data_IF_069587105012
#
_entry.id   IF_069587105012
#
_cell.length_a   1.000
_cell.length_b   1.000
_cell.length_c   1.000
_cell.angle_alpha   90.00
_cell.angle_beta   90.00
_cell.angle_gamma   90.00
#
_symmetry.space_group_name_H-M   'P 1'
#
loop_
_entity.id
_entity.type
_entity.pdbx_description
1 polymer ?
#
# COMPACT_ATOMS: atom_id res chain seq x y z
N UNK A 1 5.53 15.24 5.45
CA UNK A 1 6.82 14.53 6.08
C UNK A 1 7.03 14.00 5.20
N UNK A 2 6.48 13.17 4.52
CA UNK A 2 6.92 11.72 3.17
C UNK A 2 8.14 11.64 2.64
N UNK A 3 8.50 13.46 2.10
CA UNK A 3 9.53 14.05 1.34
C UNK A 3 10.83 14.26 2.15
N UNK A 4 10.94 14.30 3.46
CA UNK A 4 11.61 15.36 4.38
C UNK A 4 11.55 13.85 5.89
N UNK A 5 12.70 13.75 5.75
CA UNK A 5 13.23 12.62 6.91
C UNK A 5 13.12 13.53 8.26
N UNK A 6 13.85 14.46 7.86
CA UNK A 6 14.19 15.13 9.51
C UNK A 6 12.82 15.90 10.02
N UNK A 7 11.90 16.33 8.91
CA UNK A 7 10.61 17.24 9.56
C UNK A 7 10.01 15.54 9.79
N UNK A 8 9.96 14.45 9.31
CA UNK A 8 9.26 13.02 9.87
C UNK A 8 9.90 12.94 11.22
N UNK A 9 10.92 12.79 11.76
CA UNK A 9 12.03 12.37 12.75
C UNK A 9 11.02 13.50 13.81
N UNK A 10 11.07 15.15 13.51
CA UNK A 10 10.91 16.13 14.64
C UNK A 10 9.46 15.64 14.68
N UNK A 11 8.15 15.68 13.93
CA UNK A 11 7.27 14.90 14.11
C UNK A 11 7.03 14.04 14.82
N UNK A 12 7.55 12.89 14.83
CA UNK A 12 7.51 11.64 15.53
C UNK A 12 8.15 11.37 16.71
N UNK A 13 8.92 12.34 17.50
CA UNK A 13 10.09 12.47 18.64
C UNK A 13 8.93 12.99 18.89
N UNK A 14 7.65 13.39 18.96
CA UNK A 14 7.13 14.02 20.48
C UNK A 14 6.49 12.65 21.56
N UNK A 15 6.19 12.90 22.38
CA UNK A 15 5.91 12.18 23.57
C UNK A 15 4.67 11.36 22.94
N UNK A 16 3.93 12.30 22.85
CA UNK A 16 2.23 11.97 22.86
C UNK A 16 2.19 11.56 21.21
N UNK A 17 2.87 11.27 20.36
CA UNK A 17 3.21 10.21 19.57
C UNK A 17 3.61 8.44 19.59
N UNK A 18 2.76 8.01 19.72
CA UNK A 18 2.60 6.42 20.05
C UNK A 18 3.78 5.68 19.45
N UNK A 19 3.11 5.72 17.98
CA UNK A 19 4.27 5.21 16.62
C UNK A 19 4.11 5.79 15.45
N UNK A 20 4.95 5.50 14.62
CA UNK A 20 4.98 6.30 13.31
C UNK A 20 4.21 5.12 12.44
N UNK A 21 3.75 6.35 11.13
CA UNK A 21 3.11 5.72 10.21
C UNK A 21 4.00 6.35 8.84
N UNK A 22 4.14 5.18 7.87
CA UNK A 22 4.80 6.23 6.28
C UNK A 22 3.30 5.33 5.34
N UNK A 23 3.18 5.58 4.40
CA UNK A 23 2.10 5.59 3.09
C UNK A 23 2.99 5.53 2.18
N UNK A 24 2.85 4.39 1.24
CA UNK A 24 4.20 4.36 0.06
C UNK A 24 2.79 3.41 -1.90
N UNK A 25 3.06 5.20 -2.48
CA UNK A 25 2.15 5.18 -3.67
C UNK A 25 2.98 5.24 -4.61
N UNK A 26 3.92 4.30 -5.29
CA UNK A 26 4.49 3.92 -6.88
C UNK A 26 4.09 4.67 -7.94
N UNK A 27 2.62 4.55 -8.03
CA UNK A 27 2.12 5.13 -9.17
C UNK A 27 2.15 6.64 -9.08
N UNK A 28 1.72 7.32 -7.85
CA UNK A 28 1.92 8.76 -7.55
C UNK A 28 2.68 9.58 -7.93
N UNK A 29 4.18 8.86 -7.16
CA UNK A 29 5.27 9.07 -7.01
C UNK A 29 6.50 8.62 -8.07
N UNK A 30 5.54 8.74 -9.07
CA UNK A 30 6.41 8.44 -10.61
C UNK A 30 7.46 7.37 -10.68
N UNK A 31 7.17 5.96 -9.92
CA UNK A 31 7.97 4.66 -9.78
C UNK A 31 7.14 3.86 -10.40
N UNK A 32 6.32 3.65 -10.67
CA UNK A 32 5.16 2.92 -11.72
C UNK A 32 4.69 4.08 -12.98
N UNK A 33 4.40 3.59 -13.81
CA UNK A 33 3.66 4.55 -14.73
C UNK A 33 2.15 3.55 -15.43
N UNK A 34 1.30 4.47 -16.05
CA UNK A 34 0.07 4.00 -16.66
C UNK A 34 0.42 3.01 -17.91
N UNK A 35 1.35 3.16 -18.66
CA UNK A 35 1.90 2.29 -19.95
C UNK A 35 2.96 1.03 -19.95
N UNK A 36 3.49 1.51 -18.29
CA UNK A 36 4.26 0.01 -17.78
C UNK A 36 4.04 -0.47 -16.67
N UNK A 37 3.05 -0.85 -15.84
CA UNK A 37 2.81 -1.29 -14.37
C UNK A 37 3.59 -2.27 -14.01
N UNK A 38 3.81 -3.42 -15.27
CA UNK A 38 4.36 -4.50 -14.60
C UNK A 38 5.88 -4.30 -15.29
N UNK A 39 5.98 -3.53 -16.03
CA UNK A 39 6.90 -3.44 -16.36
C UNK A 39 8.21 -3.12 -15.34
N UNK A 40 7.97 -1.62 -14.62
CA UNK A 40 8.42 -0.65 -13.82
C UNK A 40 8.28 -1.52 -12.02
N UNK A 41 7.57 -2.51 -11.99
CA UNK A 41 7.33 -3.27 -10.90
C UNK A 41 8.52 -3.81 -10.07
N UNK A 42 9.57 -4.17 -10.94
CA UNK A 42 11.16 -4.44 -9.93
C UNK A 42 11.84 -2.97 -9.46
N UNK A 43 11.79 -2.02 -10.21
CA UNK A 43 12.26 -0.35 -10.00
C UNK A 43 11.06 -0.20 -9.15
N UNK A 44 9.84 -0.39 -8.62
CA UNK A 44 8.65 -0.01 -7.71
C UNK A 44 9.25 -0.56 -6.16
N UNK A 45 9.60 -2.06 -6.70
CA UNK A 45 9.85 -2.55 -5.52
C UNK A 45 11.10 -1.94 -4.70
N UNK A 46 12.50 -2.18 -5.65
CA UNK A 46 13.52 -1.48 -5.45
C UNK A 46 13.42 0.38 -4.20
N UNK A 47 12.59 1.32 -4.83
CA UNK A 47 12.23 2.14 -4.37
C UNK A 47 11.38 2.22 -2.72
N UNK A 48 10.39 1.40 -2.78
CA UNK A 48 9.90 1.29 -2.01
C UNK A 48 10.58 0.57 -0.87
N UNK A 49 11.56 -0.59 -0.83
CA UNK A 49 12.54 -1.07 -0.12
C UNK A 49 13.38 0.04 0.85
N UNK A 50 14.09 1.14 -0.07
CA UNK A 50 14.78 2.34 0.34
C UNK A 50 13.90 3.22 1.20
N UNK A 51 12.70 3.03 0.88
CA UNK A 51 11.66 3.79 1.60
C UNK A 51 11.23 3.71 2.76
N UNK A 52 11.36 2.00 2.78
CA UNK A 52 11.30 1.38 4.49
C UNK A 52 11.80 1.39 5.50
N UNK A 53 13.43 1.39 4.43
CA UNK A 53 14.48 1.36 5.60
C UNK A 53 14.87 2.18 5.97
N UNK A 54 14.88 3.99 5.15
CA UNK A 54 14.79 5.21 6.21
C UNK A 54 13.73 5.50 7.27
N UNK A 55 12.37 4.92 6.90
CA UNK A 55 11.71 4.97 8.56
C UNK A 55 11.77 3.94 9.26
N UNK A 56 12.80 2.43 9.03
CA UNK A 56 12.74 1.49 10.27
C UNK A 56 13.63 2.20 11.18
N UNK A 57 14.29 2.86 10.20
CA UNK A 57 15.62 3.31 10.81
C UNK A 57 15.49 5.28 12.09
N UNK A 58 14.37 5.71 11.41
CA UNK A 58 14.25 6.55 12.88
C UNK A 58 13.23 5.93 13.40
N UNK A 59 12.28 5.13 13.13
CA UNK A 59 11.20 3.95 14.45
C UNK A 59 12.61 3.55 15.28
N UNK A 60 13.39 3.20 15.40
CA UNK A 60 14.62 2.57 16.03
C UNK A 60 14.84 3.31 16.66
N UNK A 61 15.67 4.62 16.14
CA UNK A 61 16.33 5.75 16.75
C UNK A 61 15.19 6.07 18.21
N UNK A 62 14.00 6.39 17.68
CA UNK A 62 13.51 6.95 18.67
C UNK A 62 12.76 5.73 19.63
N UNK A 63 13.14 4.20 19.52
CA UNK A 63 12.38 3.37 19.91
C UNK A 63 10.71 3.33 19.93
N UNK A 64 9.92 3.33 18.84
CA UNK A 64 8.29 3.36 18.90
C UNK A 64 8.15 2.36 17.34
N UNK A 65 6.98 2.11 17.37
CA UNK A 65 6.98 1.24 16.52
C UNK A 65 6.37 1.94 15.14
N UNK A 66 6.33 1.33 14.07
CA UNK A 66 6.10 1.60 12.80
C UNK A 66 5.32 0.81 12.11
N UNK A 67 4.22 1.70 10.96
CA UNK A 67 3.22 0.73 10.59
C UNK A 67 3.26 1.19 9.15
N UNK A 68 3.42 0.63 8.30
CA UNK A 68 2.82 1.10 6.46
C UNK A 68 1.62 1.05 6.55
N UNK A 69 0.52 1.85 6.88
CA UNK A 69 -0.56 2.70 6.84
C UNK A 69 -1.29 2.73 5.92
N UNK A 70 -0.71 2.92 4.53
CA UNK A 70 -1.34 2.59 3.36
C UNK A 70 -0.35 2.43 2.25
N UNK A 71 -0.67 1.48 1.70
CA UNK A 71 -0.02 1.55 0.49
C UNK A 71 -0.97 0.30 -1.05
N UNK A 72 -0.42 0.90 -1.97
CA UNK A 72 -1.15 0.66 -3.00
C UNK A 72 -0.76 0.11 -4.32
N UNK A 73 -1.23 -0.56 -5.64
CA UNK A 73 -0.12 -0.55 -6.50
C UNK A 73 -1.54 -0.71 -7.88
N UNK A 74 -1.39 -0.07 -8.60
CA UNK A 74 -2.29 -0.19 -9.92
C UNK A 74 -2.63 -1.64 -10.21
N UNK A 75 -4.20 -1.97 -11.26
CA UNK A 75 -4.05 -3.43 -11.56
C UNK A 75 -3.56 -2.92 -13.09
N UNK A 76 -2.94 -4.21 -13.63
CA UNK A 76 -1.97 -4.49 -15.03
C UNK A 76 -2.86 -3.43 -16.11
N UNK A 77 -1.73 -2.80 -16.80
CA UNK A 77 -2.44 -2.08 -17.74
C UNK A 77 -3.38 -1.04 -17.10
N UNK A 78 -3.23 -0.15 -16.21
CA UNK A 78 -3.81 0.78 -15.51
C UNK A 78 -5.38 0.61 -15.56
N UNK A 79 -6.12 -0.42 -15.85
CA UNK A 79 -7.44 -0.11 -15.53
C UNK A 79 -8.37 -0.68 -14.20
N UNK A 80 -9.37 0.21 -14.31
CA UNK A 80 -10.27 0.49 -12.70
C UNK A 80 -11.07 -0.87 -12.87
N UNK A 81 -11.74 -1.44 -14.22
CA UNK A 81 -12.33 -2.30 -14.10
C UNK A 81 -12.32 -3.71 -13.10
N UNK A 82 -12.80 -3.89 -12.36
CA UNK A 82 -12.07 -5.14 -11.45
C UNK A 82 -12.89 -6.78 -12.41
N UNK A 83 -12.62 -6.57 -13.42
CA UNK A 83 -12.30 -7.67 -14.29
C UNK A 83 -10.50 -7.58 -14.69
N UNK A 84 -9.50 -6.76 -14.91
CA UNK A 84 -8.42 -6.48 -15.14
C UNK A 84 -7.78 -7.08 -14.02
N UNK A 85 -6.78 -7.81 -14.81
CA UNK A 85 -5.70 -8.78 -13.57
C UNK A 85 -4.86 -7.86 -12.67
N UNK A 86 -4.29 -8.48 -11.51
CA UNK A 86 -4.02 -7.98 -10.53
C UNK A 86 -1.99 -8.86 -10.46
N UNK A 87 -1.95 -9.03 -11.72
CA UNK A 87 -0.17 -9.72 -11.61
C UNK A 87 0.63 -8.91 -11.08
N UNK A 88 0.91 -7.11 -11.04
CA UNK A 88 1.72 -6.41 -10.95
C UNK A 88 1.67 -6.05 -9.35
N UNK A 89 0.30 -5.83 -9.17
CA UNK A 89 -0.36 -5.74 -7.54
C UNK A 89 0.13 -7.08 -6.49
N UNK A 90 0.15 -8.17 -6.67
CA UNK A 90 -0.04 -9.35 -5.87
C UNK A 90 1.29 -9.50 -5.78
N UNK A 91 2.15 -9.22 -6.54
CA UNK A 91 3.74 -9.43 -6.42
C UNK A 91 4.25 -8.23 -6.03
N UNK A 92 3.78 -7.00 -5.85
CA UNK A 92 4.07 -5.99 -5.10
C UNK A 92 3.63 -6.24 -3.32
N UNK A 93 2.41 -6.64 -3.48
CA UNK A 93 1.96 -6.85 -1.78
C UNK A 93 2.33 -8.37 -1.52
N UNK A 94 2.91 -9.07 -2.58
CA UNK A 94 4.13 -10.17 -1.56
C UNK A 94 5.32 -9.61 -1.02
N UNK A 95 6.01 -8.64 -1.95
CA UNK A 95 6.96 -8.19 -1.47
C UNK A 95 6.79 -7.04 0.31
N UNK A 96 5.86 -6.76 0.35
CA UNK A 96 5.64 -5.84 1.53
C UNK A 96 5.10 -6.51 2.59
N UNK A 97 4.22 -7.70 1.86
CA UNK A 97 4.11 -9.20 3.14
C UNK A 97 5.29 -9.71 4.05
N UNK A 98 6.36 -9.86 3.04
CA UNK A 98 7.58 -10.86 3.26
C UNK A 98 8.61 -9.39 3.87
N UNK A 99 8.24 -8.51 3.85
CA UNK A 99 8.85 -7.40 4.66
C UNK A 99 8.43 -6.94 5.97
N UNK A 100 7.10 -6.70 5.78
CA UNK A 100 6.70 -7.12 7.49
C UNK A 100 7.23 -8.24 8.22
N UNK A 101 6.80 -9.55 7.63
CA UNK A 101 7.20 -10.84 8.25
C UNK A 101 8.24 -10.73 8.71
N UNK A 102 9.81 -10.31 8.02
CA UNK A 102 11.19 -10.31 8.02
C UNK A 102 11.32 -9.51 9.97
N UNK A 103 10.74 -7.93 9.43
CA UNK A 103 11.13 -7.26 10.24
C UNK A 103 10.04 -7.72 12.26
N UNK A 104 8.87 -8.29 11.92
CA UNK A 104 8.24 -9.41 13.06
C UNK A 104 9.18 -10.54 13.42
N UNK A 105 9.73 -11.02 12.75
CA UNK A 105 10.70 -12.19 13.18
C UNK A 105 11.68 -12.02 13.55
N UNK A 106 12.41 -10.65 13.68
CA UNK A 106 13.37 -10.09 14.53
C UNK A 106 13.29 -9.27 15.66
N UNK A 107 11.89 -9.18 15.98
CA UNK A 107 11.22 -8.01 16.83
C UNK A 107 11.69 -6.38 16.30
N UNK A 108 11.59 -6.52 14.70
CA UNK A 108 12.09 -5.49 14.48
C UNK A 108 10.86 -3.82 14.53
N UNK A 109 11.66 -2.93 14.35
CA UNK A 109 10.24 -1.63 14.25
C UNK A 109 9.29 -1.67 13.24
N UNK A 110 9.17 -2.17 12.08
CA UNK A 110 8.17 -2.58 11.20
C UNK A 110 7.44 -3.51 11.63
N UNK A 111 5.98 -2.63 12.02
CA UNK A 111 4.87 -3.56 13.06
C UNK A 111 3.61 -4.24 12.68
N UNK A 112 3.43 -3.39 11.49
CA UNK A 112 2.49 -3.81 10.19
C UNK A 112 2.27 -2.84 9.48
N UNK A 113 1.07 -3.18 8.12
CA UNK A 113 1.04 -2.76 7.21
C UNK A 113 -0.68 -3.03 7.32
N UNK A 114 -1.24 -2.13 6.38
CA UNK A 114 -2.41 -1.44 5.69
C UNK A 114 -3.13 -1.27 4.22
N UNK A 115 -3.38 -2.38 3.86
CA UNK A 115 -3.01 -2.03 2.14
C UNK A 115 -4.38 -1.33 1.99
N UNK A 116 -4.29 -0.27 0.80
CA UNK A 116 -5.58 1.14 0.06
C UNK A 116 -6.01 0.11 -1.16
N UNK A 117 -6.98 0.02 -1.54
CA UNK A 117 -8.17 0.50 -0.41
C UNK A 117 -9.34 -1.09 -0.83
N UNK A 118 -10.10 -1.27 0.60
CA UNK A 118 -11.07 -2.56 0.58
C UNK A 118 -12.12 -2.07 -0.42
N UNK A 119 -12.15 -2.10 -1.94
CA UNK A 119 -13.39 -2.24 -2.02
C UNK A 119 -14.62 -3.58 -2.42
N UNK A 120 -14.49 -4.78 -1.55
CA UNK A 120 -15.06 -5.70 -1.45
C UNK A 120 -16.16 -5.77 -2.58
N UNK A 121 -17.45 -6.25 -1.77
CA UNK A 121 -18.79 -6.01 -3.00
C UNK A 121 -18.48 -4.72 -3.95
N UNK A 122 -18.41 -3.91 -3.79
CA UNK A 122 -19.08 -2.78 -5.03
C UNK A 122 -18.69 -3.35 -6.09
N UNK A 123 -19.74 -2.82 -7.45
CA UNK A 123 -19.85 -2.92 -8.70
C UNK A 123 -19.44 -2.13 -9.88
N UNK A 124 -19.07 -2.42 -10.83
CA UNK A 124 -18.12 -1.70 -11.70
C UNK A 124 -19.15 -0.32 -11.99
N UNK A 125 -18.32 0.76 -11.75
CA UNK A 125 -19.55 1.79 -12.66
C UNK A 125 -19.59 1.70 -14.14
N UNK A 126 -20.61 1.66 -14.57
CA UNK A 126 -21.39 1.11 -15.82
C UNK A 126 -20.58 2.30 -16.80
N UNK A 127 -19.83 2.68 -17.81
CA UNK A 127 -19.35 3.65 -18.33
C UNK A 127 -18.45 5.39 -17.97
N UNK A 128 -18.27 4.87 -16.68
CA UNK A 128 -17.15 5.88 -16.44
C UNK A 128 -16.32 5.40 -14.77
N UNK A 129 -15.38 6.38 -14.46
CA UNK A 129 -14.54 5.60 -13.37
C UNK A 129 -15.39 6.77 -12.27
N UNK A 130 -15.23 8.15 -12.14
CA UNK A 130 -15.46 9.07 -10.96
C UNK A 130 -17.17 8.61 -10.31
N UNK A 131 -16.94 8.89 -9.11
CA UNK A 131 -18.16 8.53 -7.88
C UNK A 131 -19.29 9.76 -8.34
N UNK A 132 -19.88 9.52 -7.72
CA UNK A 132 -21.32 10.25 -7.89
C UNK A 132 -21.84 10.02 -6.55
N UNK A 133 -22.84 10.66 -6.24
CA UNK A 133 -23.61 10.80 -4.68
C UNK A 133 -24.91 9.62 -4.96
N UNK A 134 -24.92 8.52 -4.61
CA UNK A 134 -25.54 7.50 -4.40
C UNK A 134 -24.88 6.32 -5.51
N UNK A 135 -23.36 6.29 -5.62
CA UNK A 135 -22.93 4.72 -6.39
C UNK A 135 -22.39 4.12 -5.29
N UNK A 136 -22.32 3.24 -5.39
CA UNK A 136 -21.55 1.90 -4.36
C UNK A 136 -19.90 2.77 -3.75
N UNK A 137 -19.64 2.56 -2.42
CA UNK A 137 -18.26 2.86 -2.06
C UNK A 137 -17.69 1.92 -2.41
N UNK A 138 -16.16 2.32 -2.71
CA UNK A 138 -15.14 1.33 -3.11
C UNK A 138 -14.37 2.02 -1.87
N UNK A 139 -13.33 0.89 -2.16
CA UNK A 139 -11.69 1.57 -1.86
C UNK A 139 -11.01 2.92 -2.13
N UNK A 140 -11.57 3.03 -2.98
CA UNK A 140 -11.16 4.59 -3.69
C UNK A 140 -11.80 5.72 -3.45
N UNK A 141 -11.51 6.74 -2.85
CA UNK A 141 -12.40 7.91 -2.28
C UNK A 141 -12.79 8.42 -3.60
N UNK A 142 -13.76 9.64 -3.72
CA UNK A 142 -14.29 9.52 -4.82
C UNK A 142 -13.49 11.03 -5.76
N UNK A 143 -12.44 11.40 -5.15
CA UNK A 143 -11.27 12.18 -6.00
C UNK A 143 -10.77 11.30 -6.60
N UNK A 144 -10.34 10.45 -6.74
CA UNK A 144 -9.82 8.95 -7.18
C UNK A 144 -10.79 8.31 -8.42
N UNK A 145 -10.34 7.66 -9.35
CA UNK A 145 -11.25 6.95 -10.22
C UNK A 145 -11.75 5.98 -8.99
N UNK A 146 -12.82 5.23 -9.51
CA UNK A 146 -13.20 3.91 -8.71
C UNK A 146 -13.04 2.80 -9.27
N UNK A 147 -11.84 2.05 -9.06
CA UNK A 147 -10.82 0.97 -9.32
C UNK A 147 -9.65 0.94 -9.21
N UNK A 148 -9.21 2.04 -8.90
CA UNK A 148 -7.66 2.56 -9.25
C UNK A 148 -6.38 1.49 -8.31
N UNK A 149 -7.52 1.54 -6.46
CA UNK A 149 -6.59 0.76 -5.77
C UNK A 149 -7.32 -0.12 -4.97
N UNK A 150 -8.78 -0.06 -5.25
CA UNK A 150 -9.50 -0.96 -4.94
C UNK A 150 -9.24 -2.78 -4.97
N UNK A 151 -8.97 -3.13 -4.06
CA UNK A 151 -9.09 -4.98 -3.78
C UNK A 151 -10.56 -5.02 -3.97
N UNK A 152 -10.82 -5.58 -5.10
CA UNK A 152 -12.70 -6.08 -4.58
C UNK A 152 -12.60 -8.05 -4.10
N UNK A 153 -13.47 -8.05 -3.63
CA UNK A 153 -13.91 -9.73 -2.93
C UNK A 153 -13.70 -10.58 -4.41
N UNK A 154 -13.53 -10.53 -5.11
CA UNK A 154 -13.27 -10.96 -6.69
C UNK A 154 -11.44 -11.03 -7.03
N UNK A 155 -10.65 -9.94 -6.30
CA UNK A 155 -9.25 -10.30 -6.56
C UNK A 155 -8.96 -11.54 -5.92
N UNK A 156 -8.94 -12.81 -6.09
CA UNK A 156 -9.14 -13.69 -4.94
C UNK A 156 -7.29 -14.09 -4.93
N UNK A 157 -6.46 -14.07 -5.54
CA UNK A 157 -5.34 -14.00 -5.97
C UNK A 157 -5.00 -12.89 -4.56
N UNK A 158 -5.17 -11.61 -4.88
CA UNK A 158 -4.40 -10.69 -4.10
C UNK A 158 -5.16 -10.84 -2.93
N UNK A 159 -5.99 -11.41 -2.49
CA UNK A 159 -6.77 -12.12 -0.80
C UNK A 159 -5.85 -13.44 -0.40
N UNK A 160 -5.17 -13.73 -1.32
CA UNK A 160 -4.33 -15.02 -0.47
C UNK A 160 -3.22 -14.41 -0.66
N UNK A 161 -2.60 -13.29 -0.77
CA UNK A 161 -1.54 -12.32 -0.31
C UNK A 161 -1.85 -11.91 0.88
N UNK A 162 -3.21 -11.06 1.18
CA UNK A 162 -3.17 -10.32 2.22
C UNK A 162 -3.26 -11.38 3.12
N UNK A 163 -3.71 -12.57 3.52
CA UNK A 163 -3.90 -13.99 4.57
C UNK A 163 -2.16 -14.19 4.37
N UNK A 164 -1.43 -13.56 3.68
CA UNK A 164 0.13 -14.01 4.87
C UNK A 164 0.25 -12.64 5.76
N UNK A 165 -0.37 -11.63 5.35
CA UNK A 165 0.16 -10.28 6.47
C UNK A 165 -0.80 -11.15 8.02
N UNK A 166 -1.86 -11.20 7.59
CA UNK A 166 -2.56 -11.77 9.00
C UNK A 166 -1.72 -13.44 9.66
N UNK A 167 -0.71 -13.90 9.14
CA UNK A 167 -0.15 -14.97 9.60
C UNK A 167 1.47 -15.10 10.49
N UNK A 168 1.17 -13.82 11.02
CA UNK A 168 2.55 -13.70 11.58
C UNK A 168 2.78 -14.45 12.92
N UNK A 169 3.63 -15.61 13.54
CA UNK A 169 3.53 -16.04 14.52
C UNK A 169 4.53 -15.08 15.59
N UNK A 170 3.39 -14.12 16.38
CA UNK A 170 4.22 -13.41 17.95
C UNK A 170 4.18 -14.56 18.92
#
# INVERSE_FOLDING_TARGET
CEVDMELFEKIHSYPDIDYLNMHIWPYNWGWASKDSILEKLPYSIDETEKYIESHIQIAEKLNKPLVLEEFGYPRDGFLFDRRGTVEARDRYFGFIAERVKKSSAVGGALAGANFWGWGGFADTLSGRFDWRSGDPYSGDPAQEPQGLYSVFASDTTTLEVIKRFGRTSF
#
